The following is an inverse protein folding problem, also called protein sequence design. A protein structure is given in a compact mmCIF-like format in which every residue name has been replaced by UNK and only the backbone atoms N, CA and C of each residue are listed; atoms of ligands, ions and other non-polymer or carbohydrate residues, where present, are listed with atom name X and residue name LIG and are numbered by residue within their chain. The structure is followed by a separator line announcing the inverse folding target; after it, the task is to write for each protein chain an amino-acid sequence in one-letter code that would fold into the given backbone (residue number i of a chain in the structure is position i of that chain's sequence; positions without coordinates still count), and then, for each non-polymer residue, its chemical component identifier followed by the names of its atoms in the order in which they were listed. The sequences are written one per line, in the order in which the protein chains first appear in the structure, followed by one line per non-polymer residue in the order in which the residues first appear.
data_IF_231291491383
#
_entry.id   IF_231291491383
#
_cell.length_a   1.000
_cell.length_b   1.000
_cell.length_c   1.000
_cell.angle_alpha   90.00
_cell.angle_beta   90.00
_cell.angle_gamma   90.00
#
_symmetry.space_group_name_H-M   'P 1'
#
loop_
_entity.id
_entity.type
_entity.pdbx_description
1 polymer ?
#
# COMPACT_ATOMS: atom_id res chain seq x y z
N UNK A 1 76.03 13.31 29.16
CA UNK A 1 76.68 11.74 28.99
C UNK A 1 75.29 11.05 28.92
N UNK A 2 74.67 10.16 28.28
CA UNK A 2 73.74 8.60 27.84
C UNK A 2 72.39 8.99 27.81
N UNK A 3 72.02 9.19 26.93
CA UNK A 3 71.01 8.01 25.99
C UNK A 3 70.62 7.34 27.00
N UNK A 4 68.91 6.50 27.23
CA UNK A 4 68.56 6.15 25.94
C UNK A 4 67.07 5.71 26.14
N UNK A 5 65.74 6.55 24.95
CA UNK A 5 64.94 5.46 24.52
C UNK A 5 63.92 5.69 24.15
N UNK A 6 63.88 5.24 22.68
CA UNK A 6 62.37 5.45 21.94
C UNK A 6 61.28 4.43 22.07
N UNK A 7 60.49 4.54 20.83
CA UNK A 7 59.39 4.77 20.44
C UNK A 7 57.77 4.71 21.05
N UNK A 8 57.13 5.79 20.19
CA UNK A 8 55.50 5.43 19.60
C UNK A 8 54.90 6.62 19.52
N UNK A 9 54.50 6.32 17.72
CA UNK A 9 53.79 6.82 17.36
C UNK A 9 52.10 6.48 16.96
N UNK A 10 50.82 6.99 16.38
CA UNK A 10 50.03 8.02 17.51
C UNK A 10 48.52 6.98 17.62
N UNK A 11 48.07 7.45 18.49
CA UNK A 11 46.58 6.93 18.32
C UNK A 11 45.52 7.88 19.03
N UNK A 12 44.50 8.34 18.34
CA UNK A 12 43.56 9.38 19.26
C UNK A 12 42.42 7.97 20.30
N UNK A 13 42.24 8.62 21.40
CA UNK A 13 41.52 8.16 22.18
C UNK A 13 40.19 7.99 22.31
N UNK A 14 39.52 7.55 21.50
CA UNK A 14 38.02 7.65 21.93
C UNK A 14 36.75 8.45 22.31
N UNK A 15 36.06 9.04 22.01
CA UNK A 15 34.56 9.29 22.24
C UNK A 15 33.71 8.29 21.22
N UNK A 16 33.06 7.07 22.33
CA UNK A 16 31.93 6.60 22.02
C UNK A 16 30.81 6.70 21.95
N UNK A 17 30.20 7.14 20.48
CA UNK A 17 28.94 7.42 20.53
C UNK A 17 28.21 5.90 19.90
N UNK A 18 27.98 5.38 20.89
CA UNK A 18 26.66 4.09 20.55
C UNK A 18 25.51 5.23 21.06
N UNK A 19 24.55 5.01 20.57
CA UNK A 19 23.38 4.06 20.18
C UNK A 19 22.62 5.64 19.03
N UNK A 20 22.00 4.31 17.73
CA UNK A 20 21.15 4.89 17.13
C UNK A 20 20.52 3.42 16.64
N UNK A 21 19.52 2.90 17.65
CA UNK A 21 19.01 1.55 17.76
C UNK A 21 17.81 1.06 16.01
N UNK A 22 18.98 0.14 15.71
CA UNK A 22 18.60 -0.16 14.10
C UNK A 22 17.37 -1.03 14.64
N UNK A 23 16.14 -0.69 14.02
CA UNK A 23 14.89 -1.70 14.06
C UNK A 23 15.28 -2.83 13.49
N UNK A 24 15.52 -4.27 13.89
CA UNK A 24 15.13 -5.45 13.22
C UNK A 24 13.97 -5.80 13.25
N UNK A 25 14.30 -5.69 11.82
CA UNK A 25 12.89 -6.55 11.13
C UNK A 25 13.49 -8.35 11.52
N UNK A 26 11.98 -9.26 11.30
CA UNK A 26 12.39 -10.61 12.28
C UNK A 26 12.53 -10.82 10.42
N UNK A 27 13.59 -11.34 9.95
CA UNK A 27 14.27 -11.96 8.89
C UNK A 27 13.92 -13.92 9.31
N UNK A 28 12.63 -14.27 8.33
CA UNK A 28 12.01 -15.49 8.61
C UNK A 28 12.82 -16.14 7.70
N UNK A 29 13.59 -16.77 7.95
CA UNK A 29 14.00 -17.21 6.59
C UNK A 29 13.04 -19.30 6.52
N UNK A 30 12.33 -18.77 5.85
CA UNK A 30 12.03 -20.25 5.01
C UNK A 30 12.59 -20.96 3.86
N UNK A 31 13.42 -21.90 4.56
CA UNK A 31 14.07 -22.95 3.59
C UNK A 31 12.56 -24.18 3.36
N UNK A 32 12.33 -23.91 1.99
CA UNK A 32 11.47 -24.88 0.90
C UNK A 32 12.55 -25.65 -0.42
N UNK A 33 12.42 -26.93 0.15
CA UNK A 33 13.24 -27.62 -0.89
C UNK A 33 12.56 -27.69 -1.89
N UNK A 34 12.23 -27.07 -3.04
CA UNK A 34 11.60 -27.17 -4.10
C UNK A 34 12.24 -28.21 -4.95
N UNK A 35 11.61 -29.38 -5.48
CA UNK A 35 12.26 -30.30 -6.87
C UNK A 35 13.06 -29.69 -7.71
N UNK A 36 14.21 -30.03 -8.09
CA UNK A 36 15.13 -29.98 -9.49
C UNK A 36 14.09 -30.26 -10.45
N UNK A 37 13.10 -29.66 -11.17
CA UNK A 37 13.06 -29.74 -12.80
C UNK A 37 12.55 -28.99 -13.28
N UNK A 38 13.10 -28.43 -14.18
CA UNK A 38 13.32 -28.08 -15.52
C UNK A 38 13.85 -26.32 -15.71
N UNK A 39 14.86 -26.50 -15.51
CA UNK A 39 15.77 -25.18 -16.37
C UNK A 39 15.07 -24.49 -17.26
N UNK A 40 14.24 -23.62 -17.36
CA UNK A 40 13.77 -22.59 -17.76
C UNK A 40 14.25 -21.58 -17.48
N UNK A 41 15.25 -20.37 -18.10
CA UNK A 41 15.64 -19.29 -18.00
C UNK A 41 14.85 -18.57 -16.76
N UNK A 42 15.48 -18.42 -15.93
CA UNK A 42 15.64 -17.28 -14.68
C UNK A 42 15.40 -16.06 -15.59
N UNK A 43 14.98 -15.04 -16.16
CA UNK A 43 15.31 -13.76 -16.64
C UNK A 43 16.45 -13.05 -16.41
N UNK A 44 17.38 -13.13 -16.86
CA UNK A 44 18.32 -12.42 -15.84
C UNK A 44 18.35 -10.76 -15.62
N UNK A 45 16.95 -10.14 -15.39
CA UNK A 45 16.32 -8.83 -15.10
C UNK A 45 15.01 -9.09 -14.07
N UNK A 46 15.49 -7.37 -12.92
CA UNK A 46 14.44 -8.16 -12.03
C UNK A 46 13.34 -8.04 -12.53
N UNK A 47 12.06 -8.20 -12.30
CA UNK A 47 10.82 -7.92 -12.40
C UNK A 47 10.72 -6.07 -11.67
N UNK A 48 9.60 -5.73 -12.65
CA UNK A 48 9.43 -4.14 -12.31
C UNK A 48 8.45 -3.83 -12.88
N UNK A 49 7.32 -3.18 -11.87
CA UNK A 49 5.80 -3.13 -11.46
C UNK A 49 5.43 -1.88 -11.31
N UNK A 50 4.85 -1.08 -12.13
CA UNK A 50 4.50 0.16 -11.58
C UNK A 50 2.90 -0.06 -11.02
N UNK A 51 2.35 0.76 -10.28
CA UNK A 51 0.76 0.98 -9.48
C UNK A 51 0.61 2.10 -9.30
N UNK A 52 -0.58 2.21 -10.05
CA UNK A 52 -1.71 3.43 -10.11
C UNK A 52 -2.97 3.07 -9.20
N UNK A 53 -3.41 4.29 -8.16
CA UNK A 53 -4.05 4.30 -7.73
C UNK A 53 -5.38 5.64 -8.58
N UNK A 54 -6.57 5.13 -9.34
CA UNK A 54 -6.81 5.78 -10.45
C UNK A 54 -7.58 6.78 -9.76
N UNK A 55 -7.53 8.16 -10.50
CA UNK A 55 -8.50 9.19 -10.04
C UNK A 55 -9.79 9.32 -9.80
N UNK A 56 -9.91 9.59 -8.34
CA UNK A 56 -11.86 9.91 -8.38
C UNK A 56 -12.43 10.37 -9.10
N UNK A 57 -13.27 10.46 -9.66
CA UNK A 57 -13.91 10.99 -10.95
C UNK A 57 -14.54 12.06 -10.73
N UNK A 58 -14.46 13.04 -11.38
CA UNK A 58 -14.53 14.31 -11.30
C UNK A 58 -14.91 14.80 -12.59
N UNK A 59 -16.41 15.73 -12.39
CA UNK A 59 -17.24 16.67 -13.52
C UNK A 59 -16.41 17.53 -13.86
N UNK A 60 -15.74 17.25 -15.54
CA UNK A 60 -15.37 18.01 -16.41
C UNK A 60 -15.82 19.29 -16.73
N UNK A 61 -16.95 19.72 -16.17
CA UNK A 61 -17.36 20.64 -16.50
C UNK A 61 -17.41 22.01 -15.23
N UNK A 62 -17.52 21.13 -14.31
CA UNK A 62 -17.69 22.09 -12.93
C UNK A 62 -16.71 21.90 -12.15
N UNK A 63 -15.81 20.75 -12.40
CA UNK A 63 -14.29 20.76 -11.79
C UNK A 63 -14.77 20.51 -10.25
N UNK A 64 -16.03 19.74 -10.04
CA UNK A 64 -16.54 19.00 -8.70
C UNK A 64 -16.36 17.59 -8.41
N UNK A 65 -16.26 17.13 -7.58
CA UNK A 65 -16.39 15.59 -7.37
C UNK A 65 -17.07 15.00 -7.50
N UNK A 66 -17.56 13.94 -8.88
CA UNK A 66 -19.00 13.49 -8.85
C UNK A 66 -18.71 12.15 -8.10
N UNK A 67 -20.12 11.92 -7.36
CA UNK A 67 -20.53 10.73 -6.80
C UNK A 67 -21.05 9.69 -7.29
N UNK A 68 -20.29 9.00 -8.02
CA UNK A 68 -21.06 8.25 -8.58
C UNK A 68 -20.17 6.46 -8.05
N UNK A 69 -19.33 6.92 -7.20
CA UNK A 69 -18.76 5.41 -6.25
C UNK A 69 -19.67 4.72 -5.39
N UNK A 70 -20.03 4.05 -5.23
CA UNK A 70 -21.02 3.35 -3.98
C UNK A 70 -20.20 2.65 -2.51
N UNK A 71 -20.05 3.59 -1.64
CA UNK A 71 -20.00 2.67 -0.33
C UNK A 71 -20.89 2.45 0.32
N UNK A 72 -20.72 0.85 0.24
CA UNK A 72 -21.74 -0.41 0.92
C UNK A 72 -21.69 -0.35 2.58
N UNK A 73 -22.89 -1.12 3.37
CA UNK A 73 -23.00 -1.47 4.36
C UNK A 73 -22.02 -2.89 4.11
N UNK A 74 -22.20 -3.61 5.44
CA UNK A 74 -20.85 -4.61 5.41
C UNK A 74 -21.60 -5.89 4.35
N UNK A 75 -22.52 -5.57 3.97
CA UNK A 75 -23.11 -7.09 2.81
C UNK A 75 -22.80 -7.11 1.51
N UNK A 76 -21.79 -6.00 0.96
CA UNK A 76 -21.61 -5.55 -0.61
C UNK A 76 -22.84 -5.31 -1.51
N UNK A 77 -23.96 -4.96 -0.65
CA UNK A 77 -24.96 -4.94 -1.60
C UNK A 77 -26.07 -4.42 -1.43
N UNK A 78 -25.88 -3.41 -0.19
CA UNK A 78 -26.69 -2.35 -0.20
C UNK A 78 -26.16 -0.85 0.09
N UNK A 79 -26.45 -0.03 -0.65
CA UNK A 79 -25.37 1.17 -1.13
C UNK A 79 -25.98 2.18 0.32
N UNK A 80 -24.94 2.55 0.88
CA UNK A 80 -25.31 3.54 2.03
C UNK A 80 -24.99 4.91 1.50
N UNK A 81 -24.04 5.36 0.86
CA UNK A 81 -24.11 6.03 0.18
C UNK A 81 -23.08 6.44 -1.10
N UNK A 82 -23.22 7.28 -1.94
CA UNK A 82 -22.45 7.52 -3.14
C UNK A 82 -21.34 8.67 -2.93
N UNK A 83 -19.54 8.26 -3.33
CA UNK A 83 -19.10 9.41 -3.04
C UNK A 83 -18.37 9.45 -4.55
N UNK A 84 -16.90 10.29 -4.51
CA UNK A 84 -16.36 10.28 -5.48
C UNK A 84 -14.76 9.50 -4.68
N UNK A 85 -14.81 8.34 -5.12
CA UNK A 85 -13.25 8.00 -4.53
C UNK A 85 -12.80 7.11 -5.99
N UNK A 86 -11.92 7.05 -5.70
CA UNK A 86 -10.70 5.59 -6.09
C UNK A 86 -10.95 4.51 -6.78
N UNK A 87 -11.72 4.23 -8.23
CA UNK A 87 -12.84 2.99 -8.48
C UNK A 87 -12.09 2.04 -8.65
N UNK A 88 -10.25 1.89 -8.92
CA UNK A 88 -9.63 0.60 -9.00
C UNK A 88 -8.38 1.09 -8.67
N UNK A 89 -7.99 0.07 -8.57
CA UNK A 89 -6.11 0.21 -8.94
C UNK A 89 -5.89 -0.65 -10.20
N UNK A 90 -4.27 0.09 -10.90
CA UNK A 90 -3.92 -0.39 -11.88
C UNK A 90 -2.52 -0.97 -11.31
N UNK A 91 -1.93 -2.66 -11.57
CA UNK A 91 -0.49 -2.88 -11.54
C UNK A 91 -0.11 -3.07 -12.81
N UNK A 92 0.87 -2.05 -13.92
CA UNK A 92 1.57 -2.61 -14.89
C UNK A 92 3.07 -3.18 -14.64
N UNK A 93 3.04 -4.27 -15.83
CA UNK A 93 4.39 -4.71 -15.71
C UNK A 93 4.80 -3.73 -16.74
N UNK A 94 5.85 -2.77 -16.31
CA UNK A 94 6.63 -1.98 -16.76
C UNK A 94 7.85 -2.50 -17.76
N UNK A 95 8.32 -3.69 -16.61
CA UNK A 95 9.90 -4.10 -17.10
C UNK A 95 9.22 -5.33 -18.41
N UNK A 96 10.52 -5.85 -18.48
CA UNK A 96 11.41 -6.90 -19.37
C UNK A 96 10.91 -8.28 -19.46
N UNK A 97 9.92 -8.83 -17.95
CA UNK A 97 10.34 -9.82 -17.61
C UNK A 97 8.86 -10.03 -17.40
N UNK A 98 8.35 -11.22 -17.29
CA UNK A 98 7.00 -11.41 -16.75
C UNK A 98 6.68 -11.73 -15.46
N UNK A 99 5.76 -10.80 -14.32
CA UNK A 99 5.50 -10.81 -13.37
C UNK A 99 4.93 -12.16 -12.85
N UNK A 100 4.82 -12.84 -11.86
CA UNK A 100 4.51 -14.48 -11.82
C UNK A 100 3.48 -13.73 -9.94
N UNK A 101 1.76 -13.76 -9.84
CA UNK A 101 1.28 -13.85 -8.78
C UNK A 101 1.80 -12.00 -8.08
N UNK A 102 1.70 -10.88 -8.93
CA UNK A 102 2.16 -9.88 -8.22
C UNK A 102 1.49 -9.50 -6.82
N UNK A 103 2.19 -8.70 -6.36
CA UNK A 103 1.18 -8.35 -4.24
C UNK A 103 1.83 -7.43 -4.25
N UNK A 104 1.12 -6.91 -2.90
CA UNK A 104 1.38 -5.48 -2.38
C UNK A 104 0.65 -5.32 -1.13
N UNK A 105 0.41 -4.15 -0.94
CA UNK A 105 -0.57 -3.43 -0.15
C UNK A 105 -1.11 -2.01 -0.87
N UNK A 106 -2.43 -2.39 0.95
CA UNK A 106 -3.19 -1.36 0.40
C UNK A 106 -3.30 -0.42 1.65
N UNK A 107 -3.78 0.87 2.17
CA UNK A 107 -3.96 1.59 2.93
C UNK A 107 -5.03 2.31 2.47
N UNK A 108 -6.54 2.10 3.15
CA UNK A 108 -7.46 3.16 3.30
C UNK A 108 -7.77 3.96 4.63
N UNK A 109 -7.79 5.22 5.06
CA UNK A 109 -7.88 5.64 6.08
C UNK A 109 -8.53 7.33 5.50
N UNK A 110 -9.90 7.69 6.41
CA UNK A 110 -10.34 8.60 6.86
C UNK A 110 -9.31 9.31 7.40
N UNK A 111 -9.74 10.73 6.79
CA UNK A 111 -9.24 12.20 6.78
C UNK A 111 -9.91 13.78 7.12
N UNK A 112 -9.94 14.31 7.44
CA UNK A 112 -10.29 16.21 7.16
C UNK A 112 -8.62 16.82 6.55
N UNK A 113 -8.54 16.54 5.07
CA UNK A 113 -7.25 17.04 4.64
C UNK A 113 -7.12 18.77 5.09
N UNK A 114 -8.43 19.51 5.30
CA UNK A 114 -8.63 21.09 5.21
C UNK A 114 -7.80 21.09 6.92
N UNK A 115 -8.06 20.61 7.66
CA UNK A 115 -7.30 20.66 9.06
C UNK A 115 -6.34 19.71 9.67
N UNK A 116 -5.49 18.77 8.68
CA UNK A 116 -4.77 17.42 8.79
C UNK A 116 -5.29 16.71 10.12
N UNK A 117 -6.47 16.41 10.23
CA UNK A 117 -7.32 16.05 11.41
C UNK A 117 -7.16 14.43 10.72
N UNK A 118 -6.65 13.56 11.75
CA UNK A 118 -7.13 12.24 11.01
C UNK A 118 -8.11 11.58 12.55
N UNK A 119 -9.47 11.31 12.24
CA UNK A 119 -10.86 11.13 13.19
C UNK A 119 -10.16 9.70 13.90
N UNK A 120 -10.90 9.87 15.06
CA UNK A 120 -11.21 8.56 15.86
C UNK A 120 -11.41 7.04 15.11
N UNK A 121 -11.13 6.23 15.14
CA UNK A 121 -11.82 5.18 13.47
C UNK A 121 -11.66 5.57 12.34
N UNK A 122 -10.38 6.07 11.93
CA UNK A 122 -9.89 6.45 10.44
C UNK A 122 -9.74 5.21 9.68
N UNK A 123 -10.06 4.01 10.26
CA UNK A 123 -9.65 2.64 9.87
C UNK A 123 -11.14 1.95 9.99
N UNK A 124 -12.74 3.23 10.00
CA UNK A 124 -13.95 2.49 9.85
C UNK A 124 -14.32 1.95 8.17
N UNK A 125 -13.80 2.80 6.90
CA UNK A 125 -14.17 2.39 6.17
C UNK A 125 -12.74 1.10 5.11
N UNK A 126 -13.70 0.28 4.62
CA UNK A 126 -12.96 -0.61 4.61
C UNK A 126 -12.91 -1.12 2.88
N UNK A 127 -12.29 -2.13 2.54
CA UNK A 127 -12.20 -2.23 0.88
C UNK A 127 -12.17 -3.98 0.64
N UNK A 128 -12.90 -4.05 -0.50
CA UNK A 128 -13.00 -5.29 -0.85
C UNK A 128 -12.75 -5.21 -2.60
N UNK A 129 -11.95 -6.26 -3.35
CA UNK A 129 -11.82 -6.63 -4.39
C UNK A 129 -13.43 -6.52 -5.27
N UNK A 130 -13.36 -5.98 -6.55
CA UNK A 130 -14.62 -6.26 -7.35
C UNK A 130 -13.89 -7.51 -8.76
N UNK A 131 -12.95 -8.21 -8.52
CA UNK A 131 -12.67 -9.18 -9.63
C UNK A 131 -12.09 -10.56 -8.32
N UNK A 132 -12.29 -11.68 -9.01
CA UNK A 132 -11.98 -12.49 -8.35
C UNK A 132 -10.43 -13.42 -8.29
N UNK A 133 -9.82 -12.53 -9.78
CA UNK A 133 -8.63 -12.68 -9.98
C UNK A 133 -7.59 -11.72 -9.10
N UNK A 134 -8.08 -10.71 -7.84
CA UNK A 134 -7.53 -10.03 -6.99
C UNK A 134 -7.83 -10.43 -5.71
N UNK A 135 -7.08 -10.94 -4.72
CA UNK A 135 -7.49 -11.04 -3.13
C UNK A 135 -6.62 -9.88 -2.61
N UNK A 136 -7.77 -9.78 -1.08
CA UNK A 136 -7.37 -8.56 -0.84
C UNK A 136 -7.68 -8.92 0.93
N UNK A 137 -6.57 -9.13 1.75
CA UNK A 137 -6.20 -9.81 3.28
C UNK A 137 -6.19 -8.43 3.86
N UNK A 138 -7.49 -8.63 4.84
CA UNK A 138 -7.01 -7.71 5.97
C UNK A 138 -6.43 -7.52 7.01
N UNK A 139 -5.33 -6.49 7.50
CA UNK A 139 -4.38 -7.13 8.07
C UNK A 139 -5.12 -6.34 9.49
N UNK A 140 -5.41 -7.03 10.38
CA UNK A 140 -6.16 -6.45 11.21
C UNK A 140 -5.38 -4.86 12.27
N UNK A 141 -6.34 -4.07 11.94
CA UNK A 141 -6.11 -2.71 12.63
C UNK A 141 -6.75 -2.54 14.15
N UNK A 142 -6.40 -1.42 15.10
CA UNK A 142 -6.99 -1.90 16.12
C UNK A 142 -8.74 -0.89 16.32
N UNK A 143 -9.37 -1.38 16.73
CA UNK A 143 -10.92 -0.69 16.18
C UNK A 143 -10.91 0.53 16.87
N UNK A 144 -11.40 1.79 15.84
CA UNK A 144 -11.10 2.89 16.64
C UNK A 144 -9.55 3.55 17.01
N UNK A 145 -8.59 3.17 16.15
CA UNK A 145 -7.13 3.30 16.21
C UNK A 145 -7.58 4.84 15.22
N UNK A 146 -6.61 6.20 16.27
CA UNK A 146 -6.67 7.54 15.66
C UNK A 146 -5.25 7.11 14.74
N UNK A 147 -5.13 7.98 13.76
CA UNK A 147 -4.07 7.81 12.97
C UNK A 147 -3.50 7.17 12.00
N UNK A 148 -4.55 5.74 12.35
CA UNK A 148 -4.13 4.66 11.56
C UNK A 148 -5.42 4.15 10.51
N UNK A 149 -5.50 4.02 9.20
CA UNK A 149 -6.09 3.58 8.26
C UNK A 149 -6.56 2.00 8.03
N UNK A 150 -7.34 1.18 7.56
CA UNK A 150 -7.31 0.36 7.39
C UNK A 150 -6.25 0.00 6.28
N UNK A 151 -6.00 -1.86 6.43
CA UNK A 151 -4.70 -1.92 6.00
C UNK A 151 -4.73 -3.49 5.43
N UNK A 152 -4.32 -3.68 4.08
CA UNK A 152 -4.92 -4.93 3.36
C UNK A 152 -3.12 -5.43 2.91
N UNK A 153 -2.92 -6.54 2.46
CA UNK A 153 -2.14 -7.52 1.82
C UNK A 153 -2.92 -7.83 0.66
N UNK A 154 -2.89 -7.42 -0.33
CA UNK A 154 -3.12 -7.70 -1.97
C UNK A 154 -2.32 -9.02 -2.87
N UNK A 155 -2.82 -9.98 -3.32
CA UNK A 155 -2.41 -10.56 -4.28
C UNK A 155 -3.06 -10.98 -5.56
N UNK A 156 -2.50 -10.58 -7.01
CA UNK A 156 -3.06 -11.16 -8.12
C UNK A 156 -2.92 -12.41 -8.41
N UNK A 157 -4.02 -13.04 -9.05
CA UNK A 157 -3.66 -15.03 -9.35
C UNK A 157 -3.57 -14.69 -10.83
N UNK A 158 -2.57 -15.07 -11.13
CA UNK A 158 -1.87 -14.87 -12.74
C UNK A 158 -0.62 -14.73 -13.31
N UNK A 159 -0.11 -14.43 -14.15
CA UNK A 159 1.12 -13.72 -14.84
C UNK A 159 1.32 -12.55 -15.41
N UNK A 160 1.82 -11.50 -15.30
CA UNK A 160 1.50 -10.05 -16.22
C UNK A 160 2.59 -10.02 -17.05
N UNK A 161 2.82 -10.54 -18.25
CA UNK A 161 3.83 -10.21 -18.88
C UNK A 161 4.05 -8.61 -19.18
N UNK A 162 5.17 -8.51 -19.74
CA UNK A 162 5.47 -7.30 -20.15
C UNK A 162 4.84 -6.46 -20.68
N UNK A 163 3.97 -4.92 -20.28
CA UNK A 163 2.74 -4.24 -20.58
C UNK A 163 1.77 -4.07 -20.34
N UNK A 164 1.20 -5.92 -19.65
CA UNK A 164 -0.03 -5.98 -19.28
C UNK A 164 0.00 -5.28 -17.77
N UNK A 165 -1.75 -5.28 -17.90
CA UNK A 165 -2.08 -4.63 -16.90
C UNK A 165 -2.96 -5.39 -16.07
N UNK A 166 -3.16 -5.23 -14.71
CA UNK A 166 -4.13 -5.79 -13.89
C UNK A 166 -5.02 -4.74 -13.61
N UNK A 167 -6.13 -4.88 -13.83
CA UNK A 167 -6.83 -3.73 -13.16
C UNK A 167 -7.67 -4.87 -11.75
N UNK A 168 -7.78 -4.06 -10.82
CA UNK A 168 -8.42 -4.37 -9.86
C UNK A 168 -9.61 -3.19 -9.14
N UNK A 169 -10.69 -3.93 -9.75
CA UNK A 169 -11.88 -2.69 -9.17
C UNK A 169 -11.89 -3.17 -7.64
N UNK A 170 -12.00 -1.60 -7.18
CA UNK A 170 -12.47 -1.69 -5.23
C UNK A 170 -14.01 -1.42 -5.35
N UNK A 171 -14.62 -1.99 -3.91
CA UNK A 171 -15.41 -1.71 -3.38
C UNK A 171 -15.08 -0.92 -2.19
N UNK A 172 -15.82 -0.24 -1.98
CA UNK A 172 -16.19 0.30 -0.30
C UNK A 172 -16.98 0.04 0.58
N UNK A 173 -16.33 -0.26 1.83
CA UNK A 173 -17.52 -0.32 2.79
C UNK A 173 -17.61 0.18 4.17
N UNK A 174 -18.83 -0.18 4.81
CA UNK A 174 -18.57 0.28 6.01
C UNK A 174 -19.33 -0.60 7.34
N UNK A 175 -18.94 -0.96 8.24
CA UNK A 175 -19.50 -1.86 9.39
C UNK A 175 -20.45 -1.08 10.32
N UNK A 176 -22.30 -1.18 10.31
CA UNK A 176 -22.90 -0.62 11.22
C UNK A 176 -22.50 -0.99 12.81
N UNK A 177 -22.69 -0.04 13.61
CA UNK A 177 -23.30 1.21 12.91
C UNK A 177 -22.14 2.50 13.36
N UNK A 178 -22.53 3.04 11.77
CA UNK A 178 -21.59 3.98 11.41
C UNK A 178 -22.18 5.17 11.00
N UNK A 179 -21.44 6.65 11.66
CA UNK A 179 -21.95 7.54 11.95
C UNK A 179 -20.56 8.43 11.09
N UNK A 180 -20.38 9.45 10.45
CA UNK A 180 -19.55 10.36 10.37
C UNK A 180 -20.22 11.93 9.52
N UNK A 181 -19.69 12.72 9.80
CA UNK A 181 -19.67 13.40 8.53
C UNK A 181 -19.21 13.83 7.68
N UNK A 182 -18.86 14.57 6.73
CA UNK A 182 -18.30 14.71 5.61
C UNK A 182 -16.79 14.41 5.63
N UNK A 183 -15.95 13.76 5.27
CA UNK A 183 -14.70 13.59 5.08
C UNK A 183 -14.14 12.90 4.05
N UNK A 184 -12.48 13.11 3.86
CA UNK A 184 -12.03 12.11 2.38
C UNK A 184 -11.59 11.07 3.12
N UNK A 185 -11.01 10.40 2.08
CA UNK A 185 -10.71 9.11 2.42
C UNK A 185 -9.38 8.72 1.54
N UNK A 186 -8.24 8.71 1.83
CA UNK A 186 -6.73 8.43 1.34
C UNK A 186 -6.84 7.11 1.35
N UNK A 187 -6.48 6.63 -0.42
CA UNK A 187 -6.55 5.49 -0.82
C UNK A 187 -5.06 5.42 -0.98
N UNK A 188 -3.78 4.18 -0.36
CA UNK A 188 -2.69 4.51 -0.50
C UNK A 188 -2.94 2.65 -1.48
N UNK A 189 -2.22 3.00 -2.20
CA UNK A 189 -1.19 1.40 -2.66
C UNK A 189 0.10 1.34 -2.60
N UNK A 190 0.22 0.31 -2.93
CA UNK A 190 2.03 -0.02 -2.99
C UNK A 190 2.38 -1.44 -3.75
N UNK A 191 2.97 -1.71 -4.77
CA UNK A 191 3.24 -3.16 -5.11
C UNK A 191 4.54 -3.62 -5.14
N UNK A 192 5.19 -5.23 -4.89
CA UNK A 192 6.14 -5.34 -4.55
C UNK A 192 6.75 -6.08 -6.04
N UNK A 193 7.87 -5.56 -5.88
CA UNK A 193 8.31 -5.93 -7.41
C UNK A 193 10.26 -6.00 -6.72
N UNK A 194 11.08 -6.45 -7.64
CA UNK A 194 12.70 -6.87 -7.46
C UNK A 194 13.79 -5.38 -7.85
N UNK A 195 13.27 -4.18 -8.57
CA UNK A 195 13.81 -3.28 -9.01
C UNK A 195 13.57 -2.06 -7.77
N UNK A 196 14.13 -2.69 -6.59
CA UNK A 196 14.31 -1.72 -5.25
C UNK A 196 14.15 -0.26 -5.28
N UNK A 197 13.15 0.84 -5.34
CA UNK A 197 13.42 1.89 -5.04
C UNK A 197 12.90 2.57 -6.30
N UNK A 198 12.85 2.56 -7.11
CA UNK A 198 12.13 3.63 -8.14
C UNK A 198 10.60 4.03 -7.76
N UNK A 199 10.54 5.02 -8.74
CA UNK A 199 9.21 5.87 -8.13
C UNK A 199 7.71 5.78 -7.86
N UNK A 200 7.29 4.70 -8.81
CA UNK A 200 6.09 3.85 -9.46
C UNK A 200 5.94 2.75 -8.48
N UNK A 201 6.24 1.76 -7.61
CA UNK A 201 5.95 1.49 -6.84
C UNK A 201 4.88 1.82 -5.79
N UNK A 202 4.62 3.06 -5.82
CA UNK A 202 3.68 3.64 -4.64
C UNK A 202 2.94 4.29 -5.80
N UNK A 203 1.04 4.16 -5.17
CA UNK A 203 0.22 5.66 -5.75
C UNK A 203 -0.71 5.93 -4.38
N UNK A 204 -0.99 7.19 -4.38
CA UNK A 204 -1.92 7.18 -3.34
C UNK A 204 -2.97 8.67 -4.32
N UNK A 205 -3.93 8.45 -3.99
CA UNK A 205 -5.54 9.03 -3.90
C UNK A 205 -6.08 9.32 -2.86
N UNK A 206 -6.76 10.70 -3.37
CA UNK A 206 -7.38 11.15 -2.02
C UNK A 206 -9.48 11.69 -2.60
N UNK A 207 -10.35 10.60 -2.23
CA UNK A 207 -11.67 10.97 -2.45
C UNK A 207 -12.33 11.75 -1.78
N UNK A 208 -13.78 12.19 -2.26
CA UNK A 208 -14.86 12.57 -1.05
C UNK A 208 -15.59 11.94 -0.50
N UNK A 209 -16.08 11.82 0.60
CA UNK A 209 -17.13 10.90 1.14
C UNK A 209 -18.35 11.97 1.73
N UNK A 210 -19.52 12.41 1.03
CA UNK A 210 -20.37 13.16 2.20
C UNK A 210 -20.82 12.18 3.68
N UNK A 211 -21.07 12.99 4.41
CA UNK A 211 -21.60 12.28 6.11
C UNK A 211 -22.27 11.59 5.48
N UNK A 212 -22.93 10.22 6.56
CA UNK A 212 -24.05 9.47 6.30
C UNK A 212 -23.97 8.40 7.43
N UNK A 213 -25.12 7.65 7.79
CA UNK A 213 -25.48 6.69 8.79
C UNK A 213 -25.28 5.66 8.15
N UNK A 214 -24.61 4.12 8.88
CA UNK A 214 -25.42 3.22 8.09
C UNK A 214 -25.47 2.15 9.58
#
# INVERSE_FOLDING_TARGET
MSSTSRPHLPAPTRRAMLKGAAWGAPAVVVATAAPAAAASVLPDQPTDLAIDVVDPPVDMDTWQPEMTVPVYQQDLRTVAQMASLPPMVRVTNVGSVPAVNPVGTFEAAMKDYASDYIPLGSNQVKLASGTPQATLTEIPTPVFAKGEGSKWNWSWSGTLQPSDVAEIPLKYWVRSPFANVTFELLVVAFVQDEQEGDWDDNSERLGQVPGFTA
#
